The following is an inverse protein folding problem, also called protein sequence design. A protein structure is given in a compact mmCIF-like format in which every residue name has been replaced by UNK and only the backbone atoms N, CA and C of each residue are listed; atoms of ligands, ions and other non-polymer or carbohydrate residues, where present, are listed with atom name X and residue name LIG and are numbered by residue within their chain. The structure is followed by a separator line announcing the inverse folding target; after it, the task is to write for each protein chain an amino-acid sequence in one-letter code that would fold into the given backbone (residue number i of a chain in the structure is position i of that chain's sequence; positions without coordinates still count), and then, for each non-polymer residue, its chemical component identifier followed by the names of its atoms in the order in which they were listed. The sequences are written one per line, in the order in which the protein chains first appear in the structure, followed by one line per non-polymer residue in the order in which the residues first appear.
data_IF_180227682669
#
_entry.id   IF_180227682669
#
_cell.length_a   1.000
_cell.length_b   1.000
_cell.length_c   1.000
_cell.angle_alpha   90.00
_cell.angle_beta   90.00
_cell.angle_gamma   90.00
#
_symmetry.space_group_name_H-M   'P 1'
#
loop_
_entity.id
_entity.type
_entity.pdbx_description
1 polymer ?
#
# COMPACT_ATOMS: atom_id res chain seq x y z
N UNK A 1 -55.58 -10.58 25.37
CA UNK A 1 -54.93 -9.75 24.41
C UNK A 1 -54.12 -8.64 25.12
N UNK A 2 -53.21 -7.62 25.18
CA UNK A 2 -52.21 -7.38 23.87
C UNK A 2 -51.05 -7.39 24.13
N UNK A 3 -50.10 -8.00 22.63
CA UNK A 3 -48.55 -7.83 22.68
C UNK A 3 -48.20 -6.57 22.51
N UNK A 4 -47.26 -6.82 22.94
CA UNK A 4 -45.68 -6.23 22.51
C UNK A 4 -45.67 -5.17 22.37
N UNK A 5 -44.59 -3.89 22.39
CA UNK A 5 -43.68 -3.01 22.17
C UNK A 5 -42.03 -3.15 22.38
N UNK A 6 -41.72 -3.38 21.25
CA UNK A 6 -40.25 -3.63 21.05
C UNK A 6 -39.62 -2.39 21.36
N UNK A 7 -38.20 -1.97 22.21
CA UNK A 7 -37.58 -0.98 21.97
C UNK A 7 -37.20 -0.81 20.33
N UNK A 8 -37.71 0.03 19.28
CA UNK A 8 -37.21 0.30 18.13
C UNK A 8 -35.85 0.82 18.38
N UNK A 9 -34.83 -0.08 18.16
CA UNK A 9 -33.17 0.60 18.18
C UNK A 9 -33.37 1.25 16.83
N UNK A 10 -33.65 2.58 17.25
CA UNK A 10 -33.49 3.35 15.89
C UNK A 10 -31.29 3.24 15.06
N UNK A 11 -31.57 2.70 14.38
CA UNK A 11 -30.41 2.41 13.51
C UNK A 11 -30.25 3.61 12.46
N UNK A 12 -29.38 4.37 12.93
CA UNK A 12 -29.22 5.24 12.10
C UNK A 12 -28.36 5.09 10.74
N UNK A 13 -28.83 5.21 9.70
CA UNK A 13 -27.33 4.60 8.90
C UNK A 13 -27.10 5.86 8.08
N UNK A 14 -25.82 5.68 8.38
CA UNK A 14 -24.64 6.53 8.11
C UNK A 14 -23.79 6.27 6.84
N UNK A 15 -24.16 6.80 5.40
CA UNK A 15 -23.56 6.01 4.29
C UNK A 15 -22.26 7.28 3.74
N UNK A 16 -21.31 7.19 3.31
CA UNK A 16 -19.98 8.53 2.77
C UNK A 16 -20.00 7.74 1.53
N UNK A 17 -20.16 8.52 0.21
CA UNK A 17 -19.54 8.80 -1.01
C UNK A 17 -18.42 9.80 -0.51
N UNK A 18 -17.12 9.35 -1.13
CA UNK A 18 -16.13 10.27 -0.52
C UNK A 18 -15.21 9.83 -2.20
N UNK A 19 -14.43 10.87 -2.33
CA UNK A 19 -13.19 10.63 -3.92
C UNK A 19 -12.14 11.68 -3.30
N UNK A 20 -11.08 10.57 -3.30
CA UNK A 20 -10.00 10.94 -3.34
C UNK A 20 -8.70 10.91 -3.86
N UNK A 21 -8.05 11.96 -3.75
CA UNK A 21 -7.17 12.26 -4.72
C UNK A 21 -5.66 12.22 -4.23
N UNK A 22 -4.78 11.64 -4.19
CA UNK A 22 -3.18 11.66 -3.75
C UNK A 22 -1.80 10.92 -4.43
N UNK A 23 -1.23 10.93 -3.82
CA UNK A 23 -0.14 10.45 -4.31
C UNK A 23 0.76 9.76 -3.00
N UNK A 24 1.45 8.60 -3.83
CA UNK A 24 2.08 7.60 -2.49
C UNK A 24 3.44 7.43 -3.17
N UNK A 25 4.33 8.24 -1.80
CA UNK A 25 5.61 7.85 -1.69
C UNK A 25 6.24 6.88 -0.56
N UNK A 26 6.88 6.12 -1.14
CA UNK A 26 6.87 4.55 -0.37
C UNK A 26 8.25 4.33 -0.59
N UNK A 27 8.58 3.61 0.22
CA UNK A 27 9.89 2.43 0.38
C UNK A 27 9.70 0.85 0.20
N UNK A 28 10.05 0.10 -0.49
CA UNK A 28 10.04 -1.03 -0.64
C UNK A 28 10.96 -2.18 -0.09
N UNK A 29 11.25 -3.25 0.49
CA UNK A 29 12.17 -4.07 0.88
C UNK A 29 12.33 -5.33 0.93
N UNK A 30 12.84 -6.48 0.04
CA UNK A 30 12.43 -7.36 -0.68
C UNK A 30 12.80 -7.87 0.63
N UNK A 31 12.19 -9.05 1.44
CA UNK A 31 13.02 -10.02 2.42
C UNK A 31 12.86 -11.57 2.26
N UNK A 32 12.53 -11.85 1.41
CA UNK A 32 12.43 -13.19 1.01
C UNK A 32 12.19 -13.60 -0.59
N UNK A 33 13.29 -14.17 -1.25
CA UNK A 33 13.55 -14.93 -3.16
C UNK A 33 13.52 -15.72 -2.74
N UNK A 34 12.27 -16.67 -3.35
CA UNK A 34 12.61 -17.89 -3.65
C UNK A 34 12.63 -18.21 -5.42
N UNK A 35 13.92 -18.59 -5.71
CA UNK A 35 14.11 -19.03 -6.77
C UNK A 35 14.16 -20.33 -7.76
N UNK A 36 13.17 -20.32 -8.09
CA UNK A 36 12.81 -21.51 -8.86
C UNK A 36 13.96 -22.08 -9.97
N UNK A 37 14.72 -23.02 -9.72
CA UNK A 37 15.86 -23.65 -9.92
C UNK A 37 15.93 -24.40 -11.73
N UNK A 38 14.36 -24.83 -11.69
CA UNK A 38 14.15 -25.40 -13.13
C UNK A 38 13.99 -24.45 -14.16
N UNK A 39 13.72 -23.29 -13.52
CA UNK A 39 13.62 -22.34 -15.13
C UNK A 39 14.05 -20.80 -14.42
N UNK A 40 15.38 -20.59 -14.88
CA UNK A 40 15.92 -19.60 -14.81
C UNK A 40 15.49 -18.06 -14.60
N UNK A 41 14.39 -18.28 -15.07
CA UNK A 41 13.78 -16.68 -14.85
C UNK A 41 12.24 -16.73 -14.80
N UNK A 42 12.11 -17.60 -13.70
CA UNK A 42 10.93 -17.36 -12.51
C UNK A 42 11.14 -17.71 -11.04
N UNK A 43 10.64 -16.83 -10.22
CA UNK A 43 10.73 -16.45 -8.74
C UNK A 43 9.73 -16.03 -8.18
N UNK A 44 9.73 -16.17 -7.04
CA UNK A 44 8.69 -15.70 -6.00
C UNK A 44 9.71 -14.76 -5.25
N UNK A 45 9.29 -13.29 -4.81
CA UNK A 45 9.65 -12.45 -4.53
C UNK A 45 8.81 -11.85 -3.15
N UNK A 46 8.85 -12.11 -1.88
CA UNK A 46 7.65 -11.33 -0.79
C UNK A 46 8.44 -9.92 -0.19
N UNK A 47 7.69 -8.78 -0.18
CA UNK A 47 8.49 -7.77 0.26
C UNK A 47 7.44 -7.20 1.29
N UNK A 48 8.01 -5.64 2.07
CA UNK A 48 7.55 -5.72 2.80
C UNK A 48 7.41 -4.18 2.35
N UNK A 49 6.07 -3.28 2.71
CA UNK A 49 6.38 -1.77 1.83
C UNK A 49 5.86 -0.77 3.36
N UNK A 50 6.52 -0.14 2.82
CA UNK A 50 6.30 1.45 3.75
C UNK A 50 5.93 3.09 2.73
N UNK A 51 4.53 3.12 3.02
CA UNK A 51 4.23 4.72 2.14
C UNK A 51 3.71 5.68 3.04
N UNK A 52 3.80 6.70 2.53
CA UNK A 52 3.15 8.34 3.16
C UNK A 52 2.13 8.63 1.93
N UNK A 53 0.83 9.24 1.83
CA UNK A 53 0.19 9.25 1.05
C UNK A 53 -0.56 10.22 0.89
N UNK A 54 -0.49 11.61 1.29
CA UNK A 54 -1.21 13.00 0.90
C UNK A 54 -2.08 13.00 0.50
N UNK A 55 -3.39 13.00 0.45
CA UNK A 55 -4.40 12.53 -0.29
C UNK A 55 -5.73 14.35 -0.34
N UNK A 56 -5.84 14.18 -1.14
CA UNK A 56 -7.16 15.30 -0.88
C UNK A 56 -7.98 15.40 -1.58
N UNK A 57 -9.33 15.73 -0.69
CA UNK A 57 -10.70 15.45 -0.41
C UNK A 57 -11.11 16.08 -2.07
N UNK A 58 -11.69 15.29 -3.00
CA UNK A 58 -11.79 16.00 -4.35
C UNK A 58 -13.12 16.43 -4.15
N UNK A 59 -14.44 15.33 -3.54
CA UNK A 59 -15.85 15.15 -3.48
C UNK A 59 -16.40 14.02 -2.49
N UNK A 60 -17.47 14.96 -2.08
CA UNK A 60 -18.24 13.33 -0.85
C UNK A 60 -19.47 14.39 -0.58
N UNK A 61 -20.25 13.33 -0.34
CA UNK A 61 -21.51 13.42 0.18
C UNK A 61 -21.85 12.51 1.62
N UNK A 62 -22.25 12.91 2.45
CA UNK A 62 -22.66 11.96 3.08
C UNK A 62 -24.11 12.30 3.67
N UNK A 63 -25.19 10.79 3.71
CA UNK A 63 -26.35 11.04 3.76
C UNK A 63 -26.47 9.95 5.42
N UNK A 64 -27.65 10.73 6.17
CA UNK A 64 -27.41 10.39 7.65
C UNK A 64 -29.50 10.55 6.95
N UNK A 65 -29.92 9.40 7.34
CA UNK A 65 -31.59 9.33 7.87
C UNK A 65 -32.09 10.05 6.43
N UNK A 66 -32.06 10.06 5.32
CA UNK A 66 -32.63 10.27 3.62
C UNK A 66 -32.22 11.46 3.38
N UNK A 67 -31.77 12.19 4.37
CA UNK A 67 -30.89 13.63 3.83
C UNK A 67 -29.29 13.41 3.72
N UNK A 68 -29.25 14.09 2.58
CA UNK A 68 -28.08 14.22 1.41
C UNK A 68 -27.34 15.37 2.22
N UNK A 69 -26.42 15.45 2.89
CA UNK A 69 -25.56 16.32 3.02
C UNK A 69 -24.43 16.36 2.26
N UNK A 70 -24.03 17.74 1.06
CA UNK A 70 -22.99 17.68 0.47
C UNK A 70 -21.81 18.12 1.48
N UNK A 71 -20.71 17.29 1.33
CA UNK A 71 -19.60 17.85 2.03
C UNK A 71 -18.23 18.70 1.59
N UNK A 72 -18.81 19.28 0.20
CA UNK A 72 -18.32 20.14 -0.56
C UNK A 72 -17.75 21.77 0.21
N UNK A 73 -17.09 21.84 0.07
CA UNK A 73 -16.90 23.22 1.05
C UNK A 73 -17.27 23.29 3.09
N UNK A 74 -16.87 22.30 3.36
CA UNK A 74 -17.09 22.05 4.79
C UNK A 74 -15.40 22.01 4.84
N UNK A 75 -15.06 23.55 5.73
CA UNK A 75 -13.59 23.38 6.38
C UNK A 75 -12.97 22.70 6.76
N UNK A 76 -13.49 21.60 7.49
CA UNK A 76 -12.88 21.17 7.98
C UNK A 76 -12.03 19.61 6.64
N UNK A 77 -11.91 19.75 5.53
CA UNK A 77 -11.96 18.63 4.63
C UNK A 77 -10.72 20.17 3.34
N UNK A 78 -10.81 21.18 3.98
CA UNK A 78 -9.73 22.23 3.03
C UNK A 78 -8.38 21.76 2.73
N UNK A 79 -7.94 20.73 4.39
CA UNK A 79 -6.35 20.49 4.26
C UNK A 79 -6.65 19.03 3.90
N UNK A 80 -4.92 18.34 3.52
CA UNK A 80 -4.58 17.24 2.74
C UNK A 80 -4.36 16.45 3.76
N UNK A 81 -5.26 15.53 3.82
CA UNK A 81 -4.83 13.84 5.02
C UNK A 81 -4.14 13.24 4.68
N UNK A 82 -2.80 13.08 5.20
CA UNK A 82 -2.14 12.28 5.42
C UNK A 82 -2.49 10.64 5.82
N UNK A 83 -1.89 9.68 5.11
CA UNK A 83 -2.23 8.53 5.09
C UNK A 83 -0.87 8.14 5.09
N UNK A 84 -0.28 7.23 6.57
CA UNK A 84 0.57 6.55 6.89
C UNK A 84 -0.29 5.03 6.17
N UNK A 85 0.56 4.49 5.52
CA UNK A 85 0.52 2.92 4.94
C UNK A 85 1.47 2.05 4.81
N UNK A 86 1.31 0.81 5.76
CA UNK A 86 2.13 -0.31 5.62
C UNK A 86 1.90 -1.63 5.14
N UNK A 87 2.41 -2.58 4.58
CA UNK A 87 2.15 -3.56 4.35
C UNK A 87 2.60 -4.43 3.53
N UNK A 88 2.43 -5.73 3.12
CA UNK A 88 3.47 -6.84 2.75
C UNK A 88 2.71 -6.78 1.38
N UNK A 89 3.53 -7.61 0.62
CA UNK A 89 3.24 -8.05 -0.54
C UNK A 89 3.79 -9.19 -1.28
N UNK A 90 3.43 -9.55 -2.72
CA UNK A 90 4.22 -10.98 -3.32
C UNK A 90 4.53 -10.77 -4.75
N UNK A 91 5.49 -10.95 -5.17
CA UNK A 91 5.32 -10.40 -6.64
C UNK A 91 6.13 -11.94 -7.17
N UNK A 92 5.43 -12.48 -8.59
CA UNK A 92 5.73 -13.63 -9.67
C UNK A 92 6.05 -13.44 -10.63
N UNK A 93 7.54 -13.27 -10.70
CA UNK A 93 8.32 -13.41 -11.91
C UNK A 93 7.92 -14.16 -13.15
N UNK A 94 7.08 -14.26 -14.18
CA UNK A 94 7.01 -14.96 -14.96
C UNK A 94 8.10 -15.54 -16.37
N UNK A 95 8.19 -13.92 -16.43
CA UNK A 95 9.04 -14.30 -17.74
C UNK A 95 9.85 -12.78 -17.10
N UNK A 96 11.27 -12.77 -18.26
CA UNK A 96 12.23 -11.35 -17.52
C UNK A 96 11.55 -10.13 -17.87
N UNK A 97 10.05 -10.29 -18.98
CA UNK A 97 9.64 -8.66 -19.22
C UNK A 97 8.37 -8.89 -18.57
N UNK A 98 8.01 -9.60 -17.38
CA UNK A 98 6.39 -9.32 -17.21
C UNK A 98 6.62 -10.08 -15.66
N UNK A 99 5.89 -9.77 -14.58
CA UNK A 99 5.67 -10.37 -13.57
C UNK A 99 3.97 -10.01 -12.87
N UNK A 100 3.94 -10.69 -12.23
CA UNK A 100 2.51 -10.42 -11.94
C UNK A 100 2.72 -10.10 -10.04
N UNK A 101 1.74 -9.00 -9.62
CA UNK A 101 1.99 -8.63 -8.12
C UNK A 101 0.99 -9.02 -7.27
N UNK A 102 0.73 -9.46 -6.18
CA UNK A 102 -0.37 -9.19 -5.02
C UNK A 102 0.32 -8.63 -3.79
N UNK A 103 -0.52 -7.45 -3.19
CA UNK A 103 -0.19 -6.98 -2.38
C UNK A 103 -1.56 -6.19 -0.89
N UNK A 104 -1.15 -6.11 0.14
CA UNK A 104 -2.43 -6.20 1.01
C UNK A 104 -1.65 -4.83 1.52
N UNK A 105 -1.98 -3.90 1.97
CA UNK A 105 -2.12 -2.68 2.55
C UNK A 105 -2.73 -2.43 3.77
N UNK A 106 -2.43 -2.07 4.50
CA UNK A 106 -2.82 -1.19 6.06
C UNK A 106 -2.70 0.16 6.13
N UNK A 107 -3.40 1.26 6.09
CA UNK A 107 -3.76 2.51 5.95
C UNK A 107 -4.18 3.25 7.23
N UNK A 108 -3.74 4.00 8.25
CA UNK A 108 -4.23 4.82 9.39
C UNK A 108 -3.87 6.17 8.80
N UNK A 109 -4.83 6.79 9.29
CA UNK A 109 -4.93 8.53 8.82
C UNK A 109 -4.57 9.02 9.74
N UNK A 110 -3.36 10.25 9.91
CA UNK A 110 -3.15 11.28 10.85
C UNK A 110 -3.04 12.77 10.15
N UNK A 111 -3.53 13.28 11.54
CA UNK A 111 -3.68 14.81 10.56
C UNK A 111 -2.25 15.22 11.16
N UNK A 112 -1.71 15.93 10.26
CA UNK A 112 -0.38 16.43 10.59
C UNK A 112 -0.35 18.24 10.75
N UNK A 113 -1.75 18.71 10.44
CA UNK A 113 -1.77 20.08 10.87
C UNK A 113 -2.76 20.39 11.44
N UNK A 114 -2.95 20.57 12.57
CA UNK A 114 -3.78 20.82 13.92
C UNK A 114 -4.29 22.02 13.43
N UNK A 115 -5.70 22.40 12.63
CA UNK A 115 -6.88 23.33 13.11
C UNK A 115 -7.73 22.87 14.44
N UNK A 116 -6.98 24.15 15.42
CA UNK A 116 -7.38 24.92 16.11
C UNK A 116 -7.59 23.70 17.48
N UNK A 117 -7.32 24.25 18.68
CA UNK A 117 -7.04 23.14 19.63
C UNK A 117 -8.02 23.04 20.91
N UNK A 118 -8.87 23.32 20.21
CA UNK A 118 -10.44 23.34 20.99
C UNK A 118 -12.30 22.65 20.50
N UNK A 119 -11.53 21.86 19.48
CA UNK A 119 -12.35 20.93 18.87
C UNK A 119 -12.09 19.41 19.26
N UNK A 120 -12.53 18.47 19.86
CA UNK A 120 -12.46 17.21 20.18
C UNK A 120 -12.47 16.16 20.25
N UNK A 121 -13.00 16.46 18.05
CA UNK A 121 -13.24 15.19 17.56
C UNK A 121 -12.05 14.69 16.74
N UNK A 122 -11.83 13.77 17.07
CA UNK A 122 -10.83 12.94 15.93
C UNK A 122 -11.12 12.16 15.10
N UNK A 123 -11.65 12.43 14.06
CA UNK A 123 -11.72 11.68 12.64
C UNK A 123 -10.49 10.86 12.78
N UNK A 124 -10.58 9.26 13.22
CA UNK A 124 -10.09 8.11 12.77
C UNK A 124 -10.37 7.46 11.65
N UNK A 125 -9.53 7.64 9.84
CA UNK A 125 -9.84 6.78 9.33
C UNK A 125 -9.09 5.32 8.74
N UNK A 126 -9.52 4.32 9.14
CA UNK A 126 -8.42 3.45 8.84
C UNK A 126 -8.84 2.47 7.44
N UNK A 127 -7.87 1.96 6.70
CA UNK A 127 -8.14 1.76 5.41
C UNK A 127 -7.39 0.80 5.13
N UNK A 128 -8.10 -0.35 4.52
CA UNK A 128 -7.55 -1.88 4.02
C UNK A 128 -7.66 -2.15 2.77
N UNK A 129 -6.73 -2.06 1.64
CA UNK A 129 -6.45 -2.20 0.41
C UNK A 129 -5.40 -3.31 -0.33
N UNK A 130 -6.60 -4.20 -0.66
CA UNK A 130 -5.71 -5.34 -1.42
C UNK A 130 -5.62 -4.81 -3.22
N UNK A 131 -4.57 -5.23 -3.38
CA UNK A 131 -4.23 -4.92 -4.93
C UNK A 131 -3.76 -5.62 -5.61
N UNK A 132 -3.91 -5.84 -6.60
CA UNK A 132 -3.13 -7.50 -7.72
C UNK A 132 -2.95 -5.99 -9.10
N UNK A 133 -2.07 -6.84 -9.77
CA UNK A 133 -1.53 -6.85 -11.54
C UNK A 133 -0.68 -6.88 -11.96
N UNK A 134 0.20 -6.58 -13.14
CA UNK A 134 0.84 -7.16 -13.90
C UNK A 134 1.69 -5.72 -13.93
N UNK A 135 3.71 -5.69 -13.46
CA UNK A 135 4.24 -5.30 -14.07
C UNK A 135 5.02 -5.38 -15.77
N UNK A 136 5.27 -4.64 -16.51
CA UNK A 136 5.60 -5.15 -17.75
C UNK A 136 7.22 -3.72 -17.19
N UNK A 137 8.45 -5.13 -17.53
CA UNK A 137 9.87 -4.28 -17.48
C UNK A 137 10.13 -3.79 -19.17
N UNK A 138 10.39 -2.55 -18.94
CA UNK A 138 10.96 -1.68 -19.92
C UNK A 138 12.37 -2.27 -20.25
N UNK A 139 12.77 -2.16 -21.52
CA UNK A 139 14.07 -2.70 -22.18
C UNK A 139 15.65 -2.68 -21.17
N UNK A 140 15.26 -1.65 -20.56
CA UNK A 140 16.86 -1.10 -19.73
C UNK A 140 16.38 -1.45 -18.47
N UNK A 141 15.58 -2.03 -17.44
CA UNK A 141 15.03 -2.29 -16.27
C UNK A 141 14.61 -3.44 -15.81
N UNK A 142 15.68 -4.05 -15.38
CA UNK A 142 15.15 -5.65 -14.70
C UNK A 142 15.01 -5.98 -13.80
N UNK A 143 13.84 -5.46 -12.97
CA UNK A 143 13.39 -5.85 -11.75
C UNK A 143 12.97 -7.06 -11.34
N UNK A 144 13.14 -8.07 -12.61
CA UNK A 144 12.57 -9.84 -11.86
C UNK A 144 14.49 -9.54 -12.32
N UNK A 145 14.91 -10.02 -11.05
CA UNK A 145 16.42 -10.86 -11.11
C UNK A 145 17.32 -9.46 -10.93
N UNK A 146 17.29 -8.63 -9.95
CA UNK A 146 19.18 -7.80 -10.18
C UNK A 146 20.05 -9.25 -9.89
N UNK A 147 20.94 -8.87 -10.70
CA UNK A 147 22.27 -9.11 -10.85
C UNK A 147 22.86 -9.54 -9.25
N UNK A 148 22.89 -10.33 -8.69
CA UNK A 148 23.70 -10.57 -7.50
C UNK A 148 24.92 -10.44 -7.55
N UNK A 149 25.01 -9.02 -6.89
CA UNK A 149 26.58 -8.15 -6.66
C UNK A 149 28.05 -9.56 -7.12
N UNK A 150 28.63 -9.20 -8.12
CA UNK A 150 29.99 -10.17 -8.28
C UNK A 150 30.75 -10.21 -7.30
N UNK A 151 30.31 -11.75 -6.72
CA UNK A 151 31.21 -12.09 -5.68
C UNK A 151 32.96 -11.71 -5.95
N UNK A 152 33.39 -10.43 -4.75
CA UNK A 152 35.02 -10.19 -5.00
C UNK A 152 35.50 -11.47 -5.11
N UNK A 153 36.21 -11.77 -6.27
CA UNK A 153 37.76 -12.85 -6.74
C UNK A 153 38.11 -13.09 -5.66
N UNK A 154 38.19 -14.27 -4.91
CA UNK A 154 39.31 -15.00 -4.40
C UNK A 154 40.30 -15.12 -5.48
N UNK A 155 41.71 -14.51 -5.66
CA UNK A 155 42.57 -14.63 -6.03
C UNK A 155 43.63 -15.52 -5.28
N UNK A 156 43.31 -17.05 -5.86
CA UNK A 156 43.95 -17.93 -5.18
C UNK A 156 45.43 -18.01 -5.79
N UNK A 157 46.33 -17.47 -5.21
CA UNK A 157 47.63 -17.16 -6.09
C UNK A 157 48.22 -19.17 -5.79
N UNK A 158 48.65 -19.24 -6.94
CA UNK A 158 48.95 -20.70 -7.56
C UNK A 158 50.77 -20.42 -7.58
N UNK A 159 51.34 -20.72 -6.68
CA UNK A 159 53.30 -20.56 -6.54
C UNK A 159 53.54 -21.99 -6.99
N UNK A 160 53.45 -21.56 -8.42
CA UNK A 160 54.38 -22.45 -9.15
C UNK A 160 55.68 -22.85 -8.80
N UNK A 161 55.99 -23.90 -8.31
CA UNK A 161 57.17 -24.72 -8.10
C UNK A 161 58.08 -25.12 -9.27
N UNK A 162 59.60 -24.46 -9.00
CA UNK A 162 60.17 -24.27 -10.31
C UNK A 162 61.07 -25.70 -9.38
N UNK A 163 61.07 -26.60 -10.34
CA UNK A 163 62.20 -28.24 -10.25
C UNK A 163 63.62 -27.45 -10.90
N UNK A 164 64.35 -27.58 -10.16
CA UNK A 164 66.33 -28.17 -10.42
C UNK A 164 66.51 -27.72 -11.20
#
# INVERSE_FOLDING_TARGET
MARGTSLDEYKYYYDWDAIFIGTHFGVEYDFLTIRDKSKANRGLTFYARLALAPEFFVKGTQTIDDQVVDLMGVEQFDSPYFFMRGGAGVNYCLSNTVAIFAQYMYGKGVRLFEAKPDDNETLHIITHHLGFGVFVNLPHCRYCFPQTKPRKGGSGGSKGTMKK
#
